data_IF_959481164914
#
_entry.id   IF_959481164914
#
_cell.length_a   1.000
_cell.length_b   1.000
_cell.length_c   1.000
_cell.angle_alpha   90.00
_cell.angle_beta   90.00
_cell.angle_gamma   90.00
#
_symmetry.space_group_name_H-M   'P 1'
#
loop_
_entity.id
_entity.type
_entity.pdbx_description
1 polymer ?
#
# COMPACT_ATOMS: atom_id res chain seq x y z
N UNK A 1 -40.07 -29.07 2.22
CA UNK A 1 -39.10 -29.23 1.38
C UNK A 1 -39.80 -30.58 0.19
N UNK A 2 -39.46 -30.30 -0.98
CA UNK A 2 -39.33 -31.39 -1.71
C UNK A 2 -38.53 -31.91 -2.21
N UNK A 3 -38.70 -33.00 -2.58
CA UNK A 3 -37.77 -33.91 -3.03
C UNK A 3 -36.62 -33.26 -4.14
N UNK A 4 -36.63 -32.20 -4.50
CA UNK A 4 -35.99 -31.90 -5.57
C UNK A 4 -34.97 -30.93 -4.49
N UNK A 5 -35.42 -30.51 -3.35
CA UNK A 5 -34.73 -29.37 -2.99
C UNK A 5 -33.64 -30.36 -1.88
N UNK A 6 -33.83 -31.37 -1.43
CA UNK A 6 -33.21 -32.35 -0.76
C UNK A 6 -31.94 -33.10 -1.31
N UNK A 7 -32.68 -33.12 -2.59
CA UNK A 7 -31.00 -33.97 -3.77
C UNK A 7 -30.21 -32.87 -3.73
N UNK A 8 -31.24 -31.62 -4.37
CA UNK A 8 -29.98 -30.50 -4.78
C UNK A 8 -28.99 -30.06 -3.39
N UNK A 9 -29.50 -29.91 -2.18
CA UNK A 9 -28.64 -29.43 -1.31
C UNK A 9 -27.78 -31.03 -0.74
N UNK A 10 -28.21 -31.97 -1.30
CA UNK A 10 -26.53 -33.51 -1.18
C UNK A 10 -25.71 -33.41 -2.02
N UNK A 11 -26.80 -32.72 -3.24
CA UNK A 11 -25.41 -32.32 -4.44
C UNK A 11 -24.44 -31.91 -4.07
N UNK A 12 -24.87 -30.05 -3.82
CA UNK A 12 -24.04 -28.98 -3.14
C UNK A 12 -23.40 -29.52 -2.53
N UNK A 13 -23.69 -30.05 -1.08
CA UNK A 13 -22.78 -30.37 -0.03
C UNK A 13 -21.49 -31.46 -0.19
N UNK A 14 -21.92 -32.21 -1.54
CA UNK A 14 -20.69 -33.23 -1.87
C UNK A 14 -19.89 -32.25 -2.78
N UNK A 15 -20.36 -31.53 -3.61
CA UNK A 15 -19.38 -30.57 -4.43
C UNK A 15 -18.27 -29.89 -3.14
N UNK A 16 -18.83 -29.64 -2.11
CA UNK A 16 -18.62 -28.36 -1.55
C UNK A 16 -17.37 -29.20 -0.76
N UNK A 17 -18.22 -30.87 -0.42
CA UNK A 17 -16.25 -31.59 0.31
C UNK A 17 -15.63 -32.11 -0.29
N UNK A 18 -15.73 -31.94 -2.20
CA UNK A 18 -14.91 -32.64 -3.12
C UNK A 18 -13.52 -31.37 -3.25
N UNK A 19 -14.30 -30.00 -3.52
CA UNK A 19 -13.20 -28.69 -3.30
C UNK A 19 -12.40 -28.45 -2.71
N UNK A 20 -13.13 -28.85 -0.94
CA UNK A 20 -11.91 -28.46 -0.21
C UNK A 20 -10.95 -29.60 0.48
N UNK A 21 -11.47 -31.33 -0.10
CA UNK A 21 -10.68 -32.16 0.01
C UNK A 21 -9.66 -31.89 -0.73
N UNK A 22 -10.13 -31.36 -1.73
CA UNK A 22 -9.38 -30.94 -3.65
C UNK A 22 -7.98 -29.93 -3.29
N UNK A 23 -8.68 -29.29 -2.31
CA UNK A 23 -7.57 -28.02 -1.77
C UNK A 23 -6.38 -28.76 -0.82
N UNK A 24 -7.10 -29.08 -0.18
CA UNK A 24 -6.59 -29.88 0.77
C UNK A 24 -5.10 -30.63 0.73
N UNK A 25 -5.61 -31.39 -0.65
CA UNK A 25 -4.73 -32.29 -0.72
C UNK A 25 -3.54 -31.78 -1.83
N UNK A 26 -4.59 -30.62 -2.78
CA UNK A 26 -3.17 -29.96 -2.78
C UNK A 26 -2.04 -28.52 -2.03
N UNK A 27 -2.71 -27.97 -1.17
CA UNK A 27 -1.75 -27.85 -0.13
C UNK A 27 -1.45 -28.80 0.46
N UNK A 28 -1.27 -30.51 1.01
CA UNK A 28 -0.47 -31.56 1.63
C UNK A 28 0.18 -31.99 0.64
N UNK A 29 0.13 -31.60 -0.97
CA UNK A 29 1.14 -32.17 -1.95
C UNK A 29 2.20 -31.53 -1.51
N UNK A 30 3.49 -33.05 -1.92
CA UNK A 30 4.76 -33.02 -1.67
C UNK A 30 5.44 -31.10 -2.51
N UNK A 31 5.83 -30.28 -1.47
CA UNK A 31 6.76 -29.71 -2.02
C UNK A 31 7.67 -30.12 -2.96
N UNK A 32 7.17 -28.87 -4.43
CA UNK A 32 8.87 -29.02 -5.35
C UNK A 32 9.89 -29.21 -4.90
N UNK A 33 10.92 -30.16 -5.14
CA UNK A 33 11.97 -30.60 -5.05
C UNK A 33 12.93 -29.60 -4.76
N UNK A 34 12.39 -28.66 -6.02
CA UNK A 34 12.96 -27.28 -5.46
C UNK A 34 12.71 -26.34 -4.60
N UNK A 35 11.86 -26.68 -3.78
CA UNK A 35 11.63 -25.70 -2.51
C UNK A 35 12.22 -25.99 -1.55
N UNK A 36 13.17 -26.92 -1.27
CA UNK A 36 14.21 -26.03 -0.14
C UNK A 36 15.22 -24.71 -0.97
N UNK A 37 14.50 -23.81 -0.20
CA UNK A 37 15.33 -22.60 0.01
C UNK A 37 16.56 -23.33 0.60
N UNK A 38 17.72 -23.40 0.35
CA UNK A 38 19.12 -23.76 0.62
C UNK A 38 19.16 -22.41 1.84
N UNK A 39 19.21 -22.23 3.06
CA UNK A 39 19.88 -21.61 3.75
C UNK A 39 20.51 -20.42 3.38
N UNK A 40 19.61 -18.97 2.71
CA UNK A 40 20.58 -18.43 1.76
C UNK A 40 21.70 -18.13 2.07
N UNK A 41 22.85 -18.45 1.21
CA UNK A 41 24.23 -17.78 2.25
C UNK A 41 24.17 -16.40 1.76
N UNK A 42 24.31 -15.50 2.96
CA UNK A 42 24.32 -13.92 2.95
C UNK A 42 24.82 -13.69 1.64
N UNK A 43 23.88 -12.74 0.89
CA UNK A 43 23.98 -12.37 -0.24
C UNK A 43 25.62 -11.11 -0.65
N UNK A 44 26.25 -11.07 -1.68
CA UNK A 44 27.15 -9.82 -1.25
C UNK A 44 26.48 -8.98 -1.03
N UNK A 45 27.24 -7.96 -0.50
CA UNK A 45 26.51 -6.76 -0.55
C UNK A 45 26.22 -5.97 -2.02
N UNK A 46 25.26 -5.57 -2.67
CA UNK A 46 24.52 -5.57 -3.66
C UNK A 46 25.16 -3.74 -4.11
N UNK A 47 25.35 -3.26 -5.13
CA UNK A 47 25.36 -1.89 -5.36
C UNK A 47 24.56 -1.62 -7.36
N UNK A 48 23.69 -0.72 -7.14
CA UNK A 48 23.10 -0.14 -5.87
C UNK A 48 22.52 -1.59 -5.31
N UNK A 49 22.00 -0.69 -3.79
CA UNK A 49 21.70 -0.87 -2.49
C UNK A 49 19.98 -0.82 -2.81
N UNK A 50 18.97 -1.68 -2.47
CA UNK A 50 18.00 -1.41 -3.23
C UNK A 50 16.98 -1.19 -2.69
N UNK A 51 15.42 -0.33 -2.51
CA UNK A 51 14.51 -0.48 -2.09
C UNK A 51 13.60 -0.33 -2.32
N UNK A 52 12.39 -0.94 -1.80
CA UNK A 52 11.04 -2.31 -2.45
C UNK A 52 9.78 -1.92 -1.78
N UNK A 53 8.45 -1.68 -1.67
CA UNK A 53 7.73 -1.65 -1.12
C UNK A 53 6.66 -0.79 -1.69
N UNK A 54 6.17 -0.31 -0.34
CA UNK A 54 4.68 0.66 -0.44
C UNK A 54 4.60 1.27 -1.67
N UNK A 55 4.03 1.50 -1.77
CA UNK A 55 3.84 2.78 -3.22
C UNK A 55 3.71 4.31 -2.42
N UNK A 56 3.22 4.49 -1.43
CA UNK A 56 2.97 5.58 0.01
C UNK A 56 4.37 6.38 0.48
N UNK A 57 5.46 5.39 0.02
CA UNK A 57 7.06 5.76 0.29
C UNK A 57 7.66 6.46 -1.20
N UNK A 58 7.01 5.47 -2.00
CA UNK A 58 8.02 5.48 -3.58
C UNK A 58 8.37 6.77 -3.68
N UNK A 59 7.72 8.11 -3.83
CA UNK A 59 7.45 9.24 -4.46
C UNK A 59 8.44 10.10 -3.74
N UNK A 60 8.55 9.88 -2.66
CA UNK A 60 9.91 10.85 -1.35
C UNK A 60 10.51 10.09 -1.55
N UNK A 61 10.57 8.63 -1.24
CA UNK A 61 11.86 7.99 -1.00
C UNK A 61 13.18 8.33 -2.60
N UNK A 62 12.25 8.65 -3.59
CA UNK A 62 12.92 8.63 -4.63
C UNK A 62 14.00 10.26 -4.93
N UNK A 63 12.94 10.89 -3.94
CA UNK A 63 13.42 12.39 -3.81
C UNK A 63 15.24 12.65 -2.45
N UNK A 64 14.19 11.89 -1.53
CA UNK A 64 15.63 11.76 -0.52
C UNK A 64 16.86 10.74 -1.04
N UNK A 65 16.54 9.42 -2.01
CA UNK A 65 17.51 8.74 -2.55
C UNK A 65 18.30 9.67 -3.58
N UNK A 66 17.75 10.64 -4.22
CA UNK A 66 18.81 11.76 -5.23
C UNK A 66 19.39 12.39 -4.15
N UNK A 67 18.79 12.95 -3.03
CA UNK A 67 19.71 14.25 -2.51
C UNK A 67 20.51 13.38 -1.58
N UNK A 68 20.59 12.43 -1.47
CA UNK A 68 21.71 11.46 -0.60
C UNK A 68 22.93 11.37 -1.73
N UNK A 69 22.63 10.89 -2.50
CA UNK A 69 23.49 10.26 -3.76
C UNK A 69 24.14 11.84 -4.31
N UNK A 70 23.43 12.70 -4.32
CA UNK A 70 23.95 13.93 -5.17
C UNK A 70 24.79 14.34 -3.67
N UNK A 71 24.43 14.41 -2.48
CA UNK A 71 25.33 14.30 -1.68
C UNK A 71 26.81 13.82 -0.84
N UNK A 72 26.89 12.99 -1.95
CA UNK A 72 28.32 11.94 -2.08
C UNK A 72 27.58 10.65 -1.28
N UNK A 73 26.40 10.31 -0.97
CA UNK A 73 25.79 8.97 -0.46
C UNK A 73 26.45 7.99 -1.31
N UNK A 74 26.74 6.51 -0.75
CA UNK A 74 26.56 5.26 -1.43
C UNK A 74 25.74 4.65 -2.07
N UNK A 75 25.70 4.42 -3.75
CA UNK A 75 24.47 3.93 -4.30
C UNK A 75 23.91 3.87 -3.92
N UNK A 76 22.34 3.85 -4.15
CA UNK A 76 20.46 3.50 -3.83
C UNK A 76 20.30 3.76 -4.93
N UNK A 77 19.00 2.61 -4.98
CA UNK A 77 17.95 2.34 -5.62
C UNK A 77 16.51 2.63 -5.46
N UNK A 78 15.51 2.87 -5.87
CA UNK A 78 14.05 2.72 -5.61
C UNK A 78 13.70 1.84 -6.20
N UNK A 79 13.02 0.59 -6.30
CA UNK A 79 11.93 -0.16 -6.89
C UNK A 79 10.38 0.75 -7.63
N UNK A 80 10.54 0.92 -8.66
CA UNK A 80 9.15 1.85 -8.74
C UNK A 80 7.95 0.86 -9.31
N UNK A 81 7.90 0.03 -9.45
CA UNK A 81 6.61 -0.64 -9.10
C UNK A 81 6.48 -1.35 -7.75
N UNK A 82 5.82 -0.80 -7.21
CA UNK A 82 5.10 -1.04 -5.68
C UNK A 82 4.75 -2.34 -5.54
N UNK A 83 5.34 -3.23 -4.63
CA UNK A 83 4.80 -4.63 -4.17
C UNK A 83 4.25 -4.44 -2.92
N UNK A 84 3.73 -3.51 -2.69
CA UNK A 84 3.39 -3.32 -1.35
C UNK A 84 4.08 -2.93 -0.09
N UNK A 85 3.59 -2.93 1.11
CA UNK A 85 4.18 -2.87 2.32
C UNK A 85 4.33 -4.73 2.64
N UNK A 86 3.81 -5.64 2.58
CA UNK A 86 3.84 -6.76 2.81
C UNK A 86 5.29 -7.28 1.73
N UNK A 87 4.86 -7.19 0.98
CA UNK A 87 5.68 -7.76 -0.48
C UNK A 87 7.22 -7.17 -0.55
N UNK A 88 7.28 -6.02 0.28
CA UNK A 88 8.48 -5.64 0.50
C UNK A 88 9.25 -6.03 1.77
N UNK A 89 8.55 -6.47 3.20
CA UNK A 89 9.16 -6.95 3.88
C UNK A 89 9.56 -8.39 3.82
N UNK A 90 8.32 -9.09 2.83
CA UNK A 90 9.00 -10.45 2.35
C UNK A 90 10.25 -10.31 1.39
N UNK A 91 10.80 -9.36 0.62
CA UNK A 91 11.67 -9.69 -0.13
C UNK A 91 12.95 -9.11 0.95
N UNK A 92 12.33 -8.59 1.51
CA UNK A 92 13.74 -8.25 2.45
C UNK A 92 13.89 -9.00 3.13
N UNK A 93 13.25 -10.07 3.72
CA UNK A 93 13.51 -11.83 4.71
C UNK A 93 14.25 -12.71 3.57
N UNK A 94 13.79 -12.16 2.30
CA UNK A 94 14.69 -13.15 1.64
C UNK A 94 15.64 -12.63 0.85
N UNK A 95 16.16 -11.64 1.37
CA UNK A 95 17.65 -11.19 1.26
C UNK A 95 17.72 -10.86 -0.49
N UNK A 96 16.37 -10.08 -0.81
CA UNK A 96 15.88 -10.21 -2.46
C UNK A 96 16.61 -8.32 -2.84
N UNK A 97 16.25 -7.50 -1.87
CA UNK A 97 16.18 -5.70 -1.59
C UNK A 97 16.82 -5.82 0.29
N UNK A 98 17.42 -4.38 -0.15
CA UNK A 98 18.23 -3.80 0.83
C UNK A 98 17.15 -2.94 2.40
N UNK A 99 16.41 -2.53 1.83
CA UNK A 99 15.54 -1.75 2.62
C UNK A 99 14.15 -2.02 1.93
N UNK A 100 12.86 -2.30 3.26
CA UNK A 100 11.54 -2.55 2.68
C UNK A 100 10.98 -0.97 2.90
N UNK A 101 9.95 -0.74 2.34
CA UNK A 101 9.35 0.53 2.41
C UNK A 101 7.75 0.17 2.77
N UNK A 102 7.37 0.84 3.98
CA UNK A 102 6.50 0.54 4.35
C UNK A 102 5.14 1.79 5.09
N UNK A 103 4.14 1.59 5.04
CA UNK A 103 3.32 2.86 4.99
C UNK A 103 2.23 2.51 6.14
N UNK A 104 2.67 1.96 7.43
CA UNK A 104 1.88 1.25 8.30
C UNK A 104 2.76 0.59 9.69
N UNK A 105 2.38 0.79 10.87
CA UNK A 105 3.29 0.12 11.82
C UNK A 105 3.48 -1.77 11.58
N UNK A 106 4.57 -2.23 11.75
CA UNK A 106 5.00 -3.80 11.53
C UNK A 106 3.92 -4.14 12.48
N UNK A 107 4.19 -4.96 12.30
CA UNK A 107 3.52 -6.18 13.05
C UNK A 107 3.90 -7.30 13.82
N UNK A 108 3.30 -7.50 15.20
CA UNK A 108 4.50 -8.42 16.26
C UNK A 108 5.45 -9.44 15.65
N UNK A 109 4.76 -10.09 14.72
CA UNK A 109 5.06 -11.49 14.10
C UNK A 109 6.51 -10.37 12.79
N UNK A 110 6.03 -9.01 12.59
CA UNK A 110 7.10 -8.70 11.43
C UNK A 110 8.25 -7.91 11.95
N UNK A 111 8.44 -7.65 13.20
CA UNK A 111 9.19 -6.69 13.53
C UNK A 111 10.54 -8.21 14.33
N UNK A 112 10.69 -9.27 14.10
CA UNK A 112 11.94 -9.73 14.34
C UNK A 112 12.82 -10.18 13.40
N UNK A 113 13.93 -10.02 14.02
CA UNK A 113 15.21 -9.39 13.18
C UNK A 113 15.39 -8.43 12.27
N UNK A 114 14.49 -7.09 12.75
CA UNK A 114 13.99 -6.25 12.15
C UNK A 114 14.08 -4.64 12.70
N UNK A 115 15.00 -3.83 11.96
CA UNK A 115 14.82 -2.28 12.52
C UNK A 115 13.93 -1.54 11.77
N UNK A 116 13.19 -0.96 12.27
CA UNK A 116 12.00 0.18 11.64
C UNK A 116 12.28 1.65 11.99
N UNK A 117 12.62 2.68 11.32
CA UNK A 117 12.53 4.39 11.50
C UNK A 117 11.41 4.51 10.68
N UNK A 118 10.50 5.45 11.49
CA UNK A 118 9.80 6.47 10.54
C UNK A 118 10.45 7.43 10.43
N UNK A 119 10.55 7.77 8.97
CA UNK A 119 11.47 8.84 8.54
C UNK A 119 10.27 10.12 7.98
N UNK A 120 9.04 9.95 7.93
CA UNK A 120 7.89 10.63 7.54
C UNK A 120 7.02 9.78 7.87
N UNK A 121 5.90 11.45 7.99
CA UNK A 121 4.17 10.96 8.27
C UNK A 121 3.40 11.34 7.20
N UNK A 122 2.40 11.03 6.46
CA UNK A 122 1.37 11.70 5.55
C UNK A 122 0.14 11.41 6.08
N UNK A 123 -0.64 11.78 5.70
CA UNK A 123 -2.30 11.96 5.37
C UNK A 123 -3.02 10.86 4.47
N UNK A 124 -4.06 10.13 4.31
CA UNK A 124 -4.70 9.42 3.42
C UNK A 124 -6.08 10.16 3.34
N UNK A 125 -6.12 11.37 2.22
CA UNK A 125 -7.21 11.78 1.98
C UNK A 125 -8.02 11.15 1.30
N UNK A 126 -9.55 11.71 1.10
CA UNK A 126 -9.98 11.99 0.05
C UNK A 126 -9.90 12.57 -1.56
N UNK A 127 -9.37 12.46 -2.32
CA UNK A 127 -8.91 12.97 -3.66
C UNK A 127 -9.82 13.01 -4.35
N UNK A 128 -10.20 14.51 -5.29
CA UNK A 128 -11.23 14.48 -5.90
C UNK A 128 -10.77 15.76 -7.31
N UNK A 129 -10.68 15.52 -8.31
CA UNK A 129 -10.66 16.15 -9.52
C UNK A 129 -11.77 17.24 -10.25
N UNK A 130 -13.32 16.84 -9.36
CA UNK A 130 -14.14 17.79 -9.43
C UNK A 130 -14.43 18.62 -8.16
N UNK A 131 -15.75 18.39 -7.56
CA UNK A 131 -16.15 19.03 -6.63
C UNK A 131 -15.01 18.67 -5.43
N UNK A 132 -14.89 19.50 -4.44
CA UNK A 132 -14.10 20.05 -3.20
C UNK A 132 -14.16 20.04 -2.22
N UNK A 133 -15.87 20.00 -2.45
CA UNK A 133 -16.58 20.56 -0.76
C UNK A 133 -18.01 19.46 -0.79
N UNK A 134 -17.96 18.65 0.30
CA UNK A 134 -18.91 17.71 0.30
C UNK A 134 -19.54 17.61 1.76
N UNK A 135 -20.58 17.86 1.60
CA UNK A 135 -21.41 17.09 3.50
C UNK A 135 -20.89 16.08 3.10
N UNK A 136 -20.27 15.63 4.83
CA UNK A 136 -20.00 14.67 5.09
C UNK A 136 -20.57 13.43 5.12
N UNK A 137 -21.85 13.31 5.05
CA UNK A 137 -22.65 12.25 5.24
C UNK A 137 -23.12 12.01 3.54
N UNK A 138 -22.56 12.63 2.41
CA UNK A 138 -23.04 12.29 0.96
C UNK A 138 -21.79 11.61 0.57
N UNK A 139 -20.79 11.65 1.45
CA UNK A 139 -19.66 11.03 1.03
C UNK A 139 -19.13 9.24 0.98
N UNK A 140 -19.72 8.82 1.51
CA UNK A 140 -20.18 7.16 1.75
C UNK A 140 -20.86 6.76 0.54
N UNK A 141 -22.30 7.89 0.36
CA UNK A 141 -23.01 7.60 -0.77
C UNK A 141 -22.48 7.91 -1.97
N UNK A 142 -21.58 8.33 -2.39
CA UNK A 142 -20.72 8.77 -3.47
C UNK A 142 -20.29 6.94 -4.22
N UNK A 143 -19.79 6.20 -3.27
CA UNK A 143 -19.33 4.70 -3.23
C UNK A 143 -20.66 3.70 -3.35
N UNK A 144 -21.35 4.00 -3.36
CA UNK A 144 -22.97 3.27 -3.50
C UNK A 144 -23.05 3.16 -4.54
N UNK A 145 -23.21 4.36 -5.60
CA UNK A 145 -23.08 4.87 -7.12
C UNK A 145 -24.36 5.38 -7.33
N UNK A 146 -25.03 6.45 -6.06
CA UNK A 146 -25.68 7.05 -6.33
C UNK A 146 -25.98 8.00 -6.20
N UNK A 147 -24.63 9.17 -6.93
CA UNK A 147 -24.28 10.26 -7.95
C UNK A 147 -23.49 9.55 -9.41
N UNK A 148 -24.61 10.05 -10.23
CA UNK A 148 -24.00 10.01 -11.38
C UNK A 148 -22.90 10.84 -11.97
N UNK A 149 -22.82 12.10 -11.46
CA UNK A 149 -21.50 13.56 -11.71
C UNK A 149 -20.16 13.27 -11.18
N UNK A 150 -19.68 12.10 -10.18
CA UNK A 150 -18.58 12.27 -9.97
C UNK A 150 -18.32 10.40 -9.82
N UNK A 151 -17.10 10.35 -10.32
CA UNK A 151 -16.69 8.84 -10.79
C UNK A 151 -15.62 8.67 -9.15
N UNK A 152 -16.10 7.60 -8.57
CA UNK A 152 -15.49 6.52 -7.51
C UNK A 152 -14.19 5.70 -8.05
N UNK A 153 -13.15 6.00 -7.87
CA UNK A 153 -11.67 4.97 -7.83
C UNK A 153 -11.33 4.79 -6.55
N UNK A 154 -11.79 2.98 -6.58
CA UNK A 154 -11.52 1.98 -5.64
C UNK A 154 -10.17 1.57 -5.57
N UNK A 155 -9.44 1.41 -4.22
CA UNK A 155 -8.43 0.36 -3.94
C UNK A 155 -8.96 -0.99 -3.55
N UNK A 156 -7.69 -2.31 -3.66
CA UNK A 156 -7.78 -3.07 -3.46
C UNK A 156 -8.36 -3.17 -1.87
N UNK A 157 -8.85 -4.70 -1.56
CA UNK A 157 -9.25 -4.61 -0.38
C UNK A 157 -7.85 -5.22 0.57
N UNK A 158 -7.94 -4.23 1.61
CA UNK A 158 -6.63 -4.91 2.18
C UNK A 158 -5.32 -3.08 2.05
N UNK A 159 -5.62 -2.54 1.78
CA UNK A 159 -4.80 -1.43 1.26
C UNK A 159 -4.94 -0.76 2.66
N UNK A 160 -3.64 -0.44 2.75
CA UNK A 160 -2.92 0.26 3.77
C UNK A 160 -3.55 1.82 4.08
N UNK A 161 -3.66 2.44 3.14
CA UNK A 161 -4.52 3.69 3.08
C UNK A 161 -5.80 3.82 3.60
N UNK A 162 -6.65 2.57 3.08
CA UNK A 162 -8.05 2.45 3.68
C UNK A 162 -8.30 2.16 4.54
N UNK A 163 -7.40 0.98 5.03
CA UNK A 163 -6.93 0.18 6.74
C UNK A 163 -6.87 1.58 7.45
N UNK A 164 -6.11 2.83 7.15
CA UNK A 164 -5.58 3.96 7.57
C UNK A 164 -6.91 4.70 8.20
N UNK A 165 -7.96 4.83 6.67
CA UNK A 165 -9.00 5.87 6.77
C UNK A 165 -10.32 5.06 7.66
N UNK A 166 -10.23 3.41 7.67
CA UNK A 166 -11.02 2.74 8.88
C UNK A 166 -10.73 3.60 10.06
N UNK A 167 -9.44 3.60 10.83
CA UNK A 167 -9.67 3.68 11.79
C UNK A 167 -9.96 5.27 12.45
N UNK A 168 -10.05 6.11 11.67
CA UNK A 168 -11.01 7.57 11.72
C UNK A 168 -12.48 8.07 11.63
N UNK A 169 -13.00 6.97 10.45
CA UNK A 169 -14.02 7.03 9.70
C UNK A 169 -14.31 5.60 9.02
N UNK A 170 -14.90 4.42 9.85
CA UNK A 170 -15.23 3.04 9.33
C UNK A 170 -16.49 3.28 8.25
N UNK A 171 -17.76 4.28 8.35
CA UNK A 171 -18.26 3.77 7.47
C UNK A 171 -17.91 4.26 5.87
N UNK A 172 -17.32 5.45 6.04
CA UNK A 172 -16.18 5.87 5.18
C UNK A 172 -15.56 4.86 4.21
N UNK A 173 -14.98 3.77 5.07
CA UNK A 173 -14.43 2.98 4.59
C UNK A 173 -14.80 1.49 4.20
N UNK A 174 -16.12 1.50 5.18
CA UNK A 174 -17.26 0.55 4.92
C UNK A 174 -17.63 1.00 4.01
N UNK A 175 -18.03 1.66 3.22
CA UNK A 175 -18.67 1.85 1.77
C UNK A 175 -17.75 1.92 0.39
N UNK A 176 -16.47 1.77 1.15
CA UNK A 176 -15.68 1.72 -0.30
C UNK A 176 -15.30 0.31 -0.34
N UNK A 177 -15.26 -0.56 0.66
CA UNK A 177 -15.14 -2.05 0.70
C UNK A 177 -16.15 -2.70 0.06
N UNK A 178 -17.48 -2.16 0.59
CA UNK A 178 -18.63 -2.92 -0.30
C UNK A 178 -18.58 -2.30 -1.38
N UNK A 179 -18.38 -1.18 -2.44
CA UNK A 179 -18.27 -0.66 -3.64
C UNK A 179 -17.34 -1.61 -4.12
N UNK A 180 -15.98 -2.44 -3.59
CA UNK A 180 -15.27 -2.83 -4.36
C UNK A 180 -15.68 -4.90 -4.35
N UNK A 181 -16.30 -4.95 -3.54
CA UNK A 181 -17.34 -6.01 -3.05
C UNK A 181 -18.38 -6.62 -4.28
N UNK A 182 -19.04 -5.41 -4.16
CA UNK A 182 -19.94 -5.15 -4.90
C UNK A 182 -19.65 -5.22 -7.11
N UNK A 183 -17.75 -4.89 -6.57
CA UNK A 183 -17.38 -5.07 -8.01
C UNK A 183 -18.47 -3.66 -9.02
N UNK A 184 -18.56 -2.44 -8.35
CA UNK A 184 -19.36 -1.24 -8.76
C UNK A 184 -18.54 -0.33 -9.44
N UNK A 185 -17.18 0.12 -9.32
CA UNK A 185 -16.27 0.67 -9.66
C UNK A 185 -14.92 0.26 -10.00
N UNK A 186 -13.87 0.51 -10.84
CA UNK A 186 -12.79 -0.17 -10.96
C UNK A 186 -12.09 0.06 -9.36
N UNK A 187 -11.27 -1.11 -9.82
CA UNK A 187 -10.22 -1.24 -8.76
C UNK A 187 -8.54 -0.78 -8.83
N UNK A 188 -7.89 -0.33 -8.61
CA UNK A 188 -6.60 0.80 -8.56
C UNK A 188 -5.47 -0.46 -7.54
N UNK A 189 -4.35 -0.93 -8.00
CA UNK A 189 -4.05 -1.94 -6.90
C UNK A 189 -2.93 -1.31 -6.08
N UNK A 190 -2.17 0.36 -7.01
CA UNK A 190 -1.26 0.71 -6.74
C UNK A 190 -1.48 2.28 -6.85
N UNK A 191 -0.54 3.03 -5.95
CA UNK A 191 -0.50 4.59 -6.03
C UNK A 191 -0.51 5.13 -7.08
N UNK A 192 0.76 4.10 -7.73
CA UNK A 192 0.34 4.75 -9.80
C UNK A 192 -0.63 4.73 -10.52
N UNK A 193 -1.01 3.95 -10.09
CA UNK A 193 -2.37 3.40 -10.77
C UNK A 193 -3.45 4.79 -10.21
N UNK A 194 -3.79 4.67 -9.33
CA UNK A 194 -4.35 5.56 -8.66
C UNK A 194 -4.21 7.10 -9.37
N UNK A 195 -2.69 7.60 -9.14
CA UNK A 195 -2.61 8.72 -9.53
C UNK A 195 -3.05 8.95 -11.28
N UNK A 196 -2.53 8.06 -11.79
CA UNK A 196 -2.66 8.24 -13.48
C UNK A 196 -4.32 8.50 -13.84
N UNK A 197 -4.94 8.08 -13.08
CA UNK A 197 -6.44 7.65 -13.06
C UNK A 197 -7.02 8.89 -12.36
N UNK A 198 -6.41 9.57 -11.48
CA UNK A 198 -6.85 11.19 -10.48
C UNK A 198 -7.11 12.06 -11.72
N UNK A 199 -5.38 11.88 -12.57
CA UNK A 199 -4.89 12.77 -13.36
C UNK A 199 -6.22 12.64 -14.79
N UNK A 200 -6.42 11.32 -15.29
CA UNK A 200 -7.07 10.79 -16.65
C UNK A 200 -8.42 11.12 -16.79
N UNK A 201 -9.46 10.61 -15.40
CA UNK A 201 -10.97 10.53 -15.23
C UNK A 201 -11.45 11.84 -14.69
N UNK A 202 -12.08 12.10 -15.25
CA UNK A 202 -13.21 13.54 -15.01
C UNK A 202 -13.49 13.49 -13.70
N UNK A 203 -14.27 14.30 -12.90
CA UNK A 203 -15.10 14.14 -11.47
C UNK A 203 -14.58 13.32 -11.06
N UNK A 204 -13.52 12.40 -11.03
CA UNK A 204 -12.67 11.65 -10.00
C UNK A 204 -12.52 11.87 -8.70
N UNK A 205 -12.97 10.79 -7.86
CA UNK A 205 -13.03 10.90 -6.06
C UNK A 205 -12.07 9.40 -5.60
N UNK A 206 -10.99 9.58 -4.97
CA UNK A 206 -10.70 8.18 -4.47
C UNK A 206 -10.06 8.45 -3.01
N UNK A 207 -9.24 7.41 -2.44
CA UNK A 207 -8.66 7.42 -1.51
C UNK A 207 -7.14 7.78 -1.81
N UNK A 208 -6.26 8.78 -1.22
CA UNK A 208 -4.89 9.13 -1.62
C UNK A 208 -3.99 9.63 -0.66
N UNK A 209 -2.96 9.53 -1.12
CA UNK A 209 -1.19 10.02 -0.16
C UNK A 209 -1.54 11.32 -0.59
N UNK A 210 -1.97 12.24 0.67
CA UNK A 210 -1.70 13.98 0.49
C UNK A 210 -0.39 14.46 -0.05
N UNK A 211 0.83 13.77 0.60
CA UNK A 211 1.98 14.38 0.04
C UNK A 211 2.00 13.62 -1.18
N UNK A 212 1.74 12.56 -1.56
CA UNK A 212 2.04 12.51 -3.12
C UNK A 212 1.29 13.58 -4.29
N UNK A 213 0.02 13.93 -3.92
CA UNK A 213 -0.45 15.02 -4.91
C UNK A 213 0.13 15.96 -5.01
N UNK A 214 1.12 16.19 -4.12
CA UNK A 214 2.03 17.64 -4.24
C UNK A 214 3.45 17.40 -4.77
N UNK A 215 4.04 15.97 -4.65
CA UNK A 215 5.19 15.70 -5.20
C UNK A 215 4.75 15.11 -6.59
N UNK A 216 4.01 14.93 -7.39
CA UNK A 216 3.43 14.38 -8.44
C UNK A 216 2.67 15.67 -9.13
N UNK A 217 2.34 16.38 -8.35
CA UNK A 217 1.84 17.65 -9.21
C UNK A 217 0.88 17.11 -9.61
N UNK A 218 -0.19 16.31 -8.65
CA UNK A 218 -1.59 16.01 -9.86
C UNK A 218 -3.01 16.89 -9.61
N UNK A 219 -3.76 16.99 -10.54
CA UNK A 219 -4.80 18.18 -10.86
C UNK A 219 -5.66 18.16 -9.38
N UNK A 220 -5.68 16.50 -8.91
CA UNK A 220 -6.81 16.27 -7.82
C UNK A 220 -6.18 17.21 -6.62
N UNK A 221 -7.10 17.68 -5.85
CA UNK A 221 -7.27 18.04 -4.18
C UNK A 221 -8.02 17.42 -3.35
N UNK A 222 -7.48 17.63 -2.28
CA UNK A 222 -7.96 17.02 -1.10
C UNK A 222 -9.25 17.40 -0.11
N UNK A 223 -10.11 16.38 -0.34
CA UNK A 223 -11.65 17.30 0.20
C UNK A 223 -11.34 17.16 2.16
N UNK A 224 -12.01 18.80 2.14
CA UNK A 224 -11.53 19.05 3.48
C UNK A 224 -12.15 18.16 4.69
N UNK A 225 -11.46 17.83 5.84
CA UNK A 225 -12.32 17.11 6.93
C UNK A 225 -12.50 15.74 6.42
N UNK A 226 -11.55 15.33 5.67
CA UNK A 226 -11.55 13.86 5.29
C UNK A 226 -9.87 13.85 5.15
N UNK A 227 -9.42 12.85 6.23
CA UNK A 227 -7.96 12.62 6.92
C UNK A 227 -7.66 12.10 7.33
N UNK A 228 -6.81 10.33 7.82
CA UNK A 228 -6.37 9.62 8.18
C UNK A 228 -4.99 9.99 8.62
N UNK A 229 -4.08 9.64 9.63
CA UNK A 229 -2.74 9.78 9.35
C UNK A 229 -2.06 8.31 8.81
N UNK A 230 -1.00 8.37 8.54
CA UNK A 230 0.08 7.31 7.60
C UNK A 230 1.01 7.75 8.34
N UNK A 231 2.08 6.44 8.62
CA UNK A 231 3.31 6.65 8.76
C UNK A 231 4.32 6.14 7.65
N UNK A 232 5.40 6.64 7.00
CA UNK A 232 6.37 6.08 6.32
C UNK A 232 7.31 5.30 7.50
N UNK A 233 7.56 4.21 7.06
CA UNK A 233 8.54 3.57 7.74
C UNK A 233 9.93 3.27 6.51
N UNK A 234 11.02 2.69 6.69
CA UNK A 234 11.97 2.33 6.43
C UNK A 234 12.57 1.56 7.36
N UNK A 235 12.47 0.04 6.84
CA UNK A 235 12.62 -1.41 7.47
C UNK A 235 13.85 -2.18 7.02
N UNK A 236 14.80 -2.38 7.86
CA UNK A 236 16.27 -2.86 7.59
C UNK A 236 16.15 -4.30 8.42
N UNK A 237 17.61 -5.44 7.96
CA UNK A 237 17.88 -6.36 8.38
C UNK A 237 18.66 -6.06 9.26
N UNK A 238 19.72 -5.66 8.61
CA UNK A 238 21.37 -5.27 9.32
C UNK A 238 21.46 -3.99 8.77
N UNK A 239 22.79 -3.55 8.84
CA UNK A 239 23.63 -2.12 8.96
C UNK A 239 24.30 -1.55 7.76
N UNK A 240 23.58 -2.50 6.66
CA UNK A 240 24.25 -2.02 5.06
C UNK A 240 23.47 -0.32 5.14
N UNK A 241 22.63 -0.30 5.65
CA UNK A 241 21.80 1.43 5.50
C UNK A 241 22.06 2.00 6.18
N UNK A 242 23.31 1.80 7.51
CA UNK A 242 23.01 3.10 8.16
C UNK A 242 23.62 4.29 8.08
N UNK A 243 24.11 4.09 6.99
CA UNK A 243 24.68 5.71 6.41
C UNK A 243 23.33 6.37 5.73
N UNK A 244 22.45 5.68 5.18
CA UNK A 244 20.98 6.58 5.12
C UNK A 244 20.51 6.47 5.85
N UNK A 245 20.31 6.07 6.80
CA UNK A 245 19.35 5.71 7.91
C UNK A 245 19.78 6.87 8.76
N UNK A 246 20.84 7.38 9.23
CA UNK A 246 21.56 8.72 9.63
C UNK A 246 21.25 9.87 8.43
N UNK A 247 20.76 9.70 7.69
CA UNK A 247 20.73 10.91 6.19
C UNK A 247 19.59 11.37 6.52
N UNK A 248 18.48 10.24 6.71
CA UNK A 248 17.11 10.64 6.91
C UNK A 248 16.75 11.48 8.17
N UNK A 249 17.72 11.58 9.60
CA UNK A 249 17.50 12.08 10.60
C UNK A 249 18.00 13.48 10.37
N UNK A 250 18.90 13.63 8.91
CA UNK A 250 19.44 14.81 8.71
C UNK A 250 18.53 16.29 8.35
N UNK A 251 19.19 17.41 8.68
CA UNK A 251 18.43 18.47 8.49
C UNK A 251 18.21 18.88 6.81
N UNK A 252 19.30 18.29 5.83
CA UNK A 252 19.12 17.86 4.53
C UNK A 252 17.91 17.05 4.19
N UNK A 253 17.58 15.78 4.70
CA UNK A 253 16.49 15.22 4.46
C UNK A 253 15.25 15.57 4.66
N UNK A 254 15.32 15.94 6.54
CA UNK A 254 14.11 16.90 6.67
C UNK A 254 13.46 18.25 5.73
N UNK A 255 14.63 18.48 5.20
CA UNK A 255 14.02 19.87 4.42
C UNK A 255 13.65 18.91 2.92
N UNK A 256 14.01 18.02 2.55
CA UNK A 256 12.92 17.30 1.27
C UNK A 256 11.68 17.35 1.72
N UNK A 257 11.66 16.06 2.99
CA UNK A 257 10.38 15.78 3.70
C UNK A 257 9.33 17.24 4.05
N UNK A 258 9.63 18.12 4.09
CA UNK A 258 8.82 19.24 4.30
C UNK A 258 8.33 19.62 2.97
N UNK A 259 9.37 19.98 2.01
CA UNK A 259 9.27 20.85 0.66
C UNK A 259 8.66 19.56 -0.22
N UNK A 260 8.56 17.93 0.23
CA UNK A 260 7.70 17.32 -0.26
C UNK A 260 6.17 17.39 0.08
N UNK A 261 5.93 17.74 0.96
CA UNK A 261 4.81 18.21 1.77
C UNK A 261 4.73 16.96 2.40
N UNK A 262 5.23 16.28 3.30
CA UNK A 262 5.22 15.40 4.65
C UNK A 262 5.57 16.10 5.31
N UNK A 263 5.01 15.55 6.53
CA UNK A 263 5.36 15.63 8.39
C UNK A 263 6.44 14.96 8.38
N UNK A 264 7.20 15.45 9.17
CA UNK A 264 8.24 14.81 10.28
C UNK A 264 8.02 13.97 11.30
N UNK A 265 8.89 12.75 11.75
CA UNK A 265 8.54 12.05 12.75
C UNK A 265 8.48 12.19 14.07
#
# INVERSE_FOLDING_TARGET
MTRAVLLGLTVFAACLGASVSLVRLAEAGPRPEDAILEASLPHPPRSPRVLAGSGSNLALTQRLVARFVEGGGSPLEVELDSVGSGGGLRALRDDVIDAALVSRDLRDREREGLRAQVYARTEVVLASTGRTHWAREELPELFRGDSREVTPLLRELGDSGVASMRTVWPELADAHDDAVRAQRFEVLYTDDAMARALADVRDAIGFFDRGQLRTRRLPAVAIEGVAAPKPLLIVVSDDRLDDFLAFLSSEAAQQVIVESGYELP
#
